data_IF_200218340885
#
_entry.id   IF_200218340885
#
_cell.length_a   1.000
_cell.length_b   1.000
_cell.length_c   1.000
_cell.angle_alpha   90.00
_cell.angle_beta   90.00
_cell.angle_gamma   90.00
#
_symmetry.space_group_name_H-M   'P 1'
#
loop_
_entity.id
_entity.type
_entity.pdbx_description
1 polymer ?
#
# COMPACT_ATOMS: atom_id res chain seq x y z
N UNK A 1 1.96 -22.05 24.63
CA UNK A 1 0.65 -21.29 24.41
C UNK A 1 0.84 -21.69 22.64
N UNK A 2 -0.52 -21.36 22.52
CA UNK A 2 -0.69 -21.93 21.47
C UNK A 2 -0.40 -21.19 19.69
N UNK A 3 0.30 -21.84 18.49
CA UNK A 3 0.46 -21.12 17.03
C UNK A 3 -0.43 -20.91 16.31
N UNK A 4 -1.73 -20.47 17.01
CA UNK A 4 -3.04 -20.68 16.51
C UNK A 4 -3.16 -19.33 15.52
N UNK A 5 -2.13 -17.77 15.86
CA UNK A 5 -2.35 -16.81 15.51
C UNK A 5 -1.93 -16.09 14.22
N UNK A 6 -0.96 -17.29 13.90
CA UNK A 6 -0.61 -16.58 12.20
C UNK A 6 -0.97 -17.27 11.37
N UNK A 7 -1.30 -18.10 10.85
CA UNK A 7 -2.22 -18.64 9.57
C UNK A 7 -3.40 -18.21 8.82
N UNK A 8 -3.97 -17.28 9.71
CA UNK A 8 -5.50 -16.91 9.39
C UNK A 8 -5.43 -15.61 9.11
N UNK A 9 -4.58 -14.69 9.54
CA UNK A 9 -5.26 -13.13 8.80
C UNK A 9 -4.83 -12.80 7.26
N UNK A 10 -6.07 -13.30 6.27
CA UNK A 10 -6.41 -12.42 5.44
C UNK A 10 -6.81 -11.29 5.12
N UNK A 11 -5.98 -10.30 5.49
CA UNK A 11 -6.27 -8.83 5.36
C UNK A 11 -6.85 -8.38 3.80
N UNK A 12 -7.59 -7.43 3.34
CA UNK A 12 -7.75 -6.83 2.38
C UNK A 12 -7.89 -5.26 2.89
N UNK A 13 -6.27 -4.66 1.88
CA UNK A 13 -6.05 -3.63 2.40
C UNK A 13 -6.74 -2.57 1.78
N UNK A 14 -6.69 -1.44 1.59
CA UNK A 14 -7.19 -0.36 0.39
C UNK A 14 -6.06 0.89 0.48
N UNK A 15 -5.21 1.36 -0.55
CA UNK A 15 -4.59 2.25 -0.92
C UNK A 15 -5.63 3.29 -1.95
N UNK A 16 -5.47 4.43 -1.67
CA UNK A 16 -5.73 5.77 -2.31
C UNK A 16 -4.96 6.66 -2.36
N UNK A 17 -5.10 7.65 -3.41
CA UNK A 17 -4.10 8.76 -3.94
C UNK A 17 -5.35 9.55 -3.59
N UNK A 18 -4.85 10.38 -2.85
CA UNK A 18 -5.93 11.47 -2.18
C UNK A 18 -5.51 13.59 -2.47
N UNK A 19 -6.05 13.63 -3.41
CA UNK A 19 -5.91 15.31 -3.40
C UNK A 19 -6.45 16.00 -2.35
N UNK A 20 -5.59 16.11 -1.48
CA UNK A 20 -5.68 17.36 -0.77
C UNK A 20 -6.40 18.72 -0.74
N UNK A 21 -5.91 18.96 -2.00
CA UNK A 21 -6.48 20.60 -2.20
C UNK A 21 -8.00 20.17 -2.70
N UNK A 22 -8.33 19.38 -3.71
CA UNK A 22 -9.53 19.56 -4.15
C UNK A 22 -10.23 18.65 -3.44
N UNK A 23 -9.85 17.91 -2.10
CA UNK A 23 -10.62 16.97 -1.16
C UNK A 23 -11.53 15.50 -1.70
N UNK A 24 -10.78 15.30 -2.99
CA UNK A 24 -10.99 14.01 -3.54
C UNK A 24 -9.99 12.78 -3.50
N UNK A 25 -10.31 11.95 -3.78
CA UNK A 25 -9.62 10.36 -4.01
C UNK A 25 -9.70 10.71 -5.42
N UNK A 26 -8.64 10.33 -6.43
CA UNK A 26 -7.94 10.12 -7.72
C UNK A 26 -7.75 8.79 -7.96
N UNK A 27 -7.54 7.93 -7.15
CA UNK A 27 -7.32 6.75 -7.92
C UNK A 27 -7.18 5.44 -6.33
N UNK A 28 -7.80 4.46 -6.57
CA UNK A 28 -7.95 3.64 -5.08
C UNK A 28 -7.23 1.89 -5.60
N UNK A 29 -6.54 1.42 -4.93
CA UNK A 29 -6.93 -0.03 -5.71
C UNK A 29 -6.51 -1.07 -3.49
N UNK A 30 -7.30 -2.29 -4.33
CA UNK A 30 -7.35 -2.86 -3.04
C UNK A 30 -5.81 -3.85 -3.10
N UNK A 31 -5.39 -4.80 -2.37
CA UNK A 31 -4.40 -5.89 -2.20
C UNK A 31 -4.73 -6.89 -0.71
N UNK A 32 -4.43 -7.87 -1.24
CA UNK A 32 -4.27 -9.26 0.00
C UNK A 32 -2.65 -9.27 0.30
N UNK A 33 -2.46 -8.97 1.77
CA UNK A 33 -1.19 -9.38 2.65
C UNK A 33 -0.59 -10.27 2.50
N UNK A 34 -1.44 -11.38 2.15
CA UNK A 34 -0.31 -12.58 1.79
C UNK A 34 0.41 -12.47 0.03
N UNK A 35 -0.43 -12.07 -0.68
CA UNK A 35 -0.12 -12.01 -1.99
C UNK A 35 0.55 -10.52 -2.88
N UNK A 36 0.06 -9.11 -2.08
CA UNK A 36 1.04 -8.37 -2.14
C UNK A 36 1.19 -7.29 -1.39
N UNK A 37 1.76 -6.41 -1.04
CA UNK A 37 2.37 -5.32 -0.40
C UNK A 37 1.81 -4.21 -1.00
N UNK A 38 2.17 -2.81 -0.02
CA UNK A 38 1.69 -1.69 0.01
C UNK A 38 2.66 -0.86 -1.43
N UNK A 39 4.14 -2.12 -1.23
CA UNK A 39 5.34 -1.56 -2.07
C UNK A 39 4.91 -1.39 -3.36
N UNK A 40 4.17 -3.28 -3.54
CA UNK A 40 3.81 -3.57 -5.14
C UNK A 40 2.37 -2.37 -5.40
N UNK A 41 1.85 -2.05 -4.52
CA UNK A 41 0.83 -1.50 -5.32
C UNK A 41 1.02 0.01 -5.50
N UNK A 42 1.77 1.05 -5.13
CA UNK A 42 2.00 2.50 -4.76
C UNK A 42 2.21 2.31 -6.08
N UNK A 43 3.34 2.07 -6.74
CA UNK A 43 3.85 2.05 -8.02
C UNK A 43 3.05 1.96 -8.92
N UNK A 44 1.88 0.85 -8.97
CA UNK A 44 1.30 0.38 -10.12
C UNK A 44 -0.36 1.61 -9.87
N UNK A 45 -0.76 2.18 -8.58
CA UNK A 45 -1.11 3.06 -8.61
C UNK A 45 -1.37 4.17 -8.85
N UNK A 46 0.46 4.58 -9.37
CA UNK A 46 0.93 6.45 -9.40
C UNK A 46 1.21 5.63 -11.13
N UNK A 47 1.25 4.41 -12.10
CA UNK A 47 1.41 4.35 -12.94
C UNK A 47 -0.37 4.67 -14.04
N UNK A 48 -0.95 4.36 -13.03
CA UNK A 48 -2.79 4.21 -13.31
C UNK A 48 -3.38 5.62 -13.70
N UNK A 49 -2.45 6.37 -12.68
CA UNK A 49 -2.84 7.85 -12.53
C UNK A 49 -2.00 8.88 -14.26
N UNK A 50 -1.23 7.90 -14.73
CA UNK A 50 -0.42 8.82 -15.55
C UNK A 50 0.30 9.74 -15.74
N UNK A 51 0.49 10.39 -14.63
CA UNK A 51 1.27 11.71 -13.58
C UNK A 51 2.94 11.05 -14.59
N UNK A 52 3.17 11.98 -15.03
CA UNK A 52 4.60 11.90 -15.79
C UNK A 52 5.56 13.31 -15.81
N UNK A 53 6.59 13.38 -15.76
CA UNK A 53 7.71 14.58 -15.52
C UNK A 53 8.07 14.84 -13.93
N UNK A 54 7.45 14.19 -12.93
CA UNK A 54 7.06 14.40 -11.51
C UNK A 54 7.82 13.99 -11.02
N UNK A 55 8.75 14.29 -9.53
CA UNK A 55 9.55 13.55 -8.31
C UNK A 55 8.48 13.41 -7.53
N UNK A 56 8.08 12.41 -7.29
CA UNK A 56 7.54 11.45 -6.45
C UNK A 56 8.71 10.98 -5.30
N UNK A 57 8.28 11.78 -3.67
CA UNK A 57 8.63 11.23 -2.80
C UNK A 57 8.25 11.19 -1.54
N UNK A 58 8.49 9.49 -1.03
CA UNK A 58 7.92 8.82 -0.06
C UNK A 58 8.38 8.91 1.33
N UNK A 59 7.45 9.46 2.07
CA UNK A 59 8.25 8.85 3.42
C UNK A 59 7.68 8.12 4.33
N UNK A 60 8.08 6.58 4.09
CA UNK A 60 7.62 5.62 4.35
C UNK A 60 8.74 5.38 6.37
N UNK A 61 8.02 6.10 6.87
CA UNK A 61 8.60 5.96 8.43
C UNK A 61 8.29 4.90 8.83
N UNK A 62 7.38 3.87 8.60
CA UNK A 62 7.31 2.63 9.58
C UNK A 62 6.88 1.14 8.69
N UNK A 63 7.27 1.09 7.52
CA UNK A 63 7.21 0.36 6.82
C UNK A 63 8.20 -0.90 6.40
N UNK A 64 9.00 -0.93 7.06
CA UNK A 64 9.88 -2.10 7.31
C UNK A 64 9.67 -2.91 8.21
N UNK A 65 8.52 -3.93 8.31
CA UNK A 65 8.49 -5.21 9.37
C UNK A 65 9.81 -5.78 9.14
N UNK A 66 10.32 -5.93 10.16
CA UNK A 66 11.50 -6.57 10.45
C UNK A 66 11.44 -7.94 10.45
N UNK A 67 12.33 -8.94 9.12
CA UNK A 67 12.14 -10.03 8.65
C UNK A 67 12.71 -10.84 10.40
N UNK A 68 12.18 -11.15 10.92
CA UNK A 68 12.79 -11.94 11.99
C UNK A 68 13.40 -13.11 11.48
N UNK A 69 14.55 -13.44 11.11
CA UNK A 69 15.33 -15.01 11.07
C UNK A 69 15.09 -15.84 11.93
#
# INVERSE_FOLDING_TARGET
MNNYAQAYQDFVSVVSVFSSRCGVALALEQFRNKKSSEIDVVPLLLANLGIEGVILSFEALHCQKKLSN
#
